data_IF_809898049554
#
_entry.id   IF_809898049554
#
_cell.length_a   1.000
_cell.length_b   1.000
_cell.length_c   1.000
_cell.angle_alpha   90.00
_cell.angle_beta   90.00
_cell.angle_gamma   90.00
#
_symmetry.space_group_name_H-M   'P 1'
#
loop_
_entity.id
_entity.type
_entity.pdbx_description
1 polymer ?
#
# COMPACT_ATOMS: atom_id res chain seq x y z
N UNK A 1 -16.44 19.76 -11.48
CA UNK A 1 -15.73 19.07 -10.04
C UNK A 1 -15.44 20.40 -8.90
N UNK A 2 -14.80 21.78 -9.69
CA UNK A 2 -14.51 23.05 -8.73
C UNK A 2 -15.76 23.37 -7.99
N UNK A 3 -16.73 23.45 -9.18
CA UNK A 3 -17.83 24.53 -8.49
C UNK A 3 -18.83 23.18 -7.93
N UNK A 4 -18.36 22.28 -7.55
CA UNK A 4 -19.06 20.78 -6.52
C UNK A 4 -18.36 21.14 -5.67
N UNK A 5 -16.97 21.33 -5.07
CA UNK A 5 -16.64 21.42 -4.45
C UNK A 5 -16.85 22.91 -3.15
N UNK A 6 -16.78 24.20 -3.60
CA UNK A 6 -17.05 25.30 -4.05
C UNK A 6 -19.05 25.12 -3.02
N UNK A 7 -20.13 24.33 -3.70
CA UNK A 7 -21.12 24.36 -3.78
C UNK A 7 -21.06 23.70 -1.78
N UNK A 8 -20.14 22.63 -1.89
CA UNK A 8 -20.20 21.99 -0.60
C UNK A 8 -19.55 22.71 0.41
N UNK A 9 -19.06 23.72 0.26
CA UNK A 9 -17.94 24.47 1.13
C UNK A 9 -16.47 23.40 1.35
N UNK A 10 -16.34 23.14 0.39
CA UNK A 10 -14.81 22.18 0.48
C UNK A 10 -14.16 23.32 0.24
N UNK A 11 -12.80 23.30 0.80
CA UNK A 11 -11.79 24.08 0.51
C UNK A 11 -10.75 22.84 -0.30
N UNK A 12 -9.79 23.59 -1.08
CA UNK A 12 -9.01 22.55 -1.69
C UNK A 12 -7.13 23.38 -1.48
N UNK A 13 -6.78 23.00 -0.79
CA UNK A 13 -5.02 23.53 -0.51
C UNK A 13 -4.42 23.26 -1.69
N UNK A 14 -4.26 24.23 -2.49
CA UNK A 14 -3.20 24.49 -3.81
C UNK A 14 -1.84 23.82 -4.18
N UNK A 15 -1.24 23.74 -2.99
CA UNK A 15 0.26 23.47 -2.73
C UNK A 15 0.02 21.73 -2.99
N UNK A 16 -1.28 21.39 -2.10
CA UNK A 16 -1.19 20.17 -2.71
C UNK A 16 -1.97 19.42 -3.61
N UNK A 17 -2.43 20.46 -4.52
CA UNK A 17 -2.89 19.84 -5.72
C UNK A 17 -1.74 19.94 -6.70
N UNK A 18 -1.98 18.60 -7.33
CA UNK A 18 -1.08 18.16 -9.10
C UNK A 18 -2.13 18.43 -10.12
N UNK A 19 -2.00 19.09 -10.95
CA UNK A 19 -3.07 19.27 -12.11
C UNK A 19 -2.14 19.06 -13.46
N UNK A 20 -2.77 18.34 -14.43
CA UNK A 20 -2.80 17.88 -16.21
C UNK A 20 -1.45 17.72 -15.56
N UNK A 21 -0.68 16.54 -15.21
CA UNK A 21 0.54 15.87 -15.10
C UNK A 21 0.13 14.93 -15.46
N UNK A 22 1.48 14.03 -15.83
CA UNK A 22 1.78 12.80 -16.87
C UNK A 22 2.18 11.71 -15.72
N UNK A 23 2.03 11.87 -14.78
CA UNK A 23 2.08 11.00 -13.60
C UNK A 23 2.06 11.80 -12.47
N UNK A 24 0.71 10.62 -11.48
CA UNK A 24 0.57 11.09 -10.23
C UNK A 24 1.05 10.02 -9.20
N UNK A 25 1.34 11.09 -8.22
CA UNK A 25 1.92 9.86 -6.78
C UNK A 25 0.15 9.91 -5.79
N UNK A 26 -0.79 8.57 -5.79
CA UNK A 26 -1.58 8.52 -4.77
C UNK A 26 -1.92 7.41 -4.66
N UNK A 27 -2.24 7.31 -3.30
CA UNK A 27 -2.76 6.40 -2.23
C UNK A 27 -1.06 5.57 -2.18
N UNK A 28 -0.12 5.77 -2.48
CA UNK A 28 0.97 4.49 -2.01
C UNK A 28 1.60 4.22 -3.50
N UNK A 29 0.77 4.69 -4.99
CA UNK A 29 0.59 4.30 -6.22
C UNK A 29 1.47 5.20 -7.10
N UNK A 30 2.00 4.99 -8.30
CA UNK A 30 2.33 5.72 -9.07
C UNK A 30 0.88 5.99 -10.83
N UNK A 31 0.25 6.90 -11.02
CA UNK A 31 -0.43 6.40 -11.70
C UNK A 31 -0.31 7.25 -13.24
N UNK A 32 0.24 6.64 -14.37
CA UNK A 32 0.37 7.25 -15.23
C UNK A 32 -0.22 6.31 -16.67
N UNK A 33 0.42 7.09 -17.89
CA UNK A 33 -0.35 6.42 -19.24
C UNK A 33 -0.25 4.53 -19.52
N UNK A 34 0.75 4.41 -18.44
CA UNK A 34 1.17 2.75 -18.63
C UNK A 34 0.44 2.08 -17.53
N UNK A 35 -0.16 2.85 -16.74
CA UNK A 35 -0.98 2.10 -15.64
C UNK A 35 -0.92 2.26 -14.11
N UNK A 36 -0.83 1.40 -13.45
CA UNK A 36 -1.13 1.88 -12.18
C UNK A 36 0.65 1.02 -11.49
N UNK A 37 1.37 1.62 -10.98
CA UNK A 37 2.44 0.72 -10.69
C UNK A 37 2.71 1.32 -8.84
N UNK A 38 3.45 0.39 -8.30
CA UNK A 38 3.91 1.28 -6.32
C UNK A 38 4.26 1.73 -6.73
N UNK A 39 4.24 2.96 -5.37
CA UNK A 39 5.27 3.81 -5.17
C UNK A 39 6.48 3.28 -5.04
N UNK A 40 8.22 3.82 -5.58
CA UNK A 40 9.58 2.98 -5.15
C UNK A 40 9.27 3.33 -3.96
N UNK A 41 9.37 4.25 -3.51
CA UNK A 41 9.53 5.06 -1.69
C UNK A 41 8.72 3.99 -1.11
N UNK A 42 7.78 3.72 -0.98
CA UNK A 42 6.74 2.41 -0.27
C UNK A 42 7.11 0.97 -0.51
N UNK A 43 7.75 0.61 -1.49
CA UNK A 43 8.30 -0.62 -1.98
C UNK A 43 9.58 -0.41 -1.19
N UNK A 44 10.58 0.39 -0.84
CA UNK A 44 11.51 0.31 -0.47
C UNK A 44 11.24 0.43 1.00
N UNK A 45 10.34 1.26 1.99
CA UNK A 45 10.32 0.87 2.92
C UNK A 45 9.48 -0.29 3.39
N UNK A 46 9.09 -1.34 2.52
CA UNK A 46 8.69 -2.53 2.81
C UNK A 46 9.91 -3.40 2.84
N UNK A 47 11.00 -3.34 2.03
CA UNK A 47 12.19 -3.94 1.77
C UNK A 47 13.42 -4.18 2.96
N UNK A 48 13.14 -2.45 3.21
CA UNK A 48 13.68 -2.62 5.04
C UNK A 48 12.97 -2.76 5.85
N UNK A 49 11.81 -3.17 5.85
CA UNK A 49 10.95 -3.53 7.39
C UNK A 49 11.83 -4.68 7.80
N UNK A 50 12.49 -4.30 9.20
CA UNK A 50 12.85 -4.82 10.27
C UNK A 50 12.02 -6.12 10.08
N UNK A 51 13.40 -7.34 10.12
CA UNK A 51 12.29 -8.57 10.41
C UNK A 51 11.78 -8.47 11.62
N UNK A 52 10.55 -9.40 11.43
CA UNK A 52 9.43 -9.60 12.16
C UNK A 52 9.66 -10.80 13.72
N UNK A 53 9.93 -9.95 14.79
CA UNK A 53 10.25 -11.25 15.62
C UNK A 53 9.24 -11.68 16.81
N UNK A 54 7.51 -11.15 16.68
CA UNK A 54 6.68 -11.15 17.40
C UNK A 54 5.46 -11.98 16.24
N UNK A 55 4.43 -12.60 16.70
CA UNK A 55 2.92 -12.96 15.87
C UNK A 55 2.37 -11.76 15.57
N UNK A 56 2.38 -10.76 16.47
CA UNK A 56 1.94 -9.30 16.11
C UNK A 56 2.52 -8.35 14.87
N UNK A 57 4.02 -8.94 15.03
CA UNK A 57 4.72 -7.92 14.14
C UNK A 57 4.69 -8.34 12.99
N UNK A 58 4.52 -9.87 13.04
CA UNK A 58 4.35 -10.69 11.44
C UNK A 58 3.26 -10.57 10.63
N UNK A 59 2.28 -10.39 11.56
CA UNK A 59 0.60 -9.86 10.92
C UNK A 59 0.63 -8.73 10.48
N UNK A 60 1.50 -7.40 11.09
CA UNK A 60 1.05 -6.23 10.77
C UNK A 60 1.74 -6.15 9.07
N UNK A 61 3.12 -7.02 8.95
CA UNK A 61 3.98 -6.80 7.59
C UNK A 61 3.20 -7.58 6.60
N UNK A 62 2.15 -8.85 7.01
CA UNK A 62 1.87 -9.28 6.19
C UNK A 62 0.90 -8.40 5.44
N UNK A 63 -0.24 -7.62 6.51
CA UNK A 63 -1.36 -6.63 6.59
C UNK A 63 -0.55 -5.73 5.17
N UNK A 64 0.53 -5.05 5.66
CA UNK A 64 1.29 -3.90 4.86
C UNK A 64 1.40 -4.82 3.12
N UNK A 65 2.60 -6.01 3.22
CA UNK A 65 2.65 -6.44 1.66
C UNK A 65 1.30 -6.85 1.38
N UNK A 66 0.37 -7.44 1.91
CA UNK A 66 -0.67 -7.69 0.88
C UNK A 66 -1.23 -6.28 0.60
N UNK A 67 -1.33 -5.54 0.91
CA UNK A 67 -1.60 -4.05 -0.12
C UNK A 67 -1.04 -3.79 -1.64
N UNK A 68 0.28 -4.58 -1.46
CA UNK A 68 0.55 -4.57 -3.16
C UNK A 68 0.81 -6.00 -3.58
N UNK A 69 -0.80 -6.64 -3.07
CA UNK A 69 -0.42 -8.13 -3.73
C UNK A 69 -0.35 -8.72 -5.22
N UNK A 70 -1.38 -7.68 -5.56
CA UNK A 70 -1.36 -6.99 -7.14
C UNK A 70 -0.36 -7.46 -8.07
N UNK A 71 0.93 -6.49 -7.41
CA UNK A 71 2.36 -6.83 -8.29
C UNK A 71 3.36 -7.52 -7.80
N UNK A 72 2.84 -8.16 -6.60
CA UNK A 72 3.78 -9.70 -6.58
C UNK A 72 2.94 -10.74 -7.32
N UNK A 73 4.07 -11.71 -8.09
CA UNK A 73 3.25 -13.09 -8.93
C UNK A 73 3.78 -14.33 -7.63
N UNK A 74 2.40 -14.79 -7.47
CA UNK A 74 2.08 -15.94 -6.37
C UNK A 74 2.45 -15.17 -5.12
N UNK A 75 2.18 -14.31 -4.78
CA UNK A 75 2.04 -13.58 -3.74
C UNK A 75 1.39 -14.41 -1.92
N UNK A 76 0.12 -15.27 -2.74
CA UNK A 76 -0.81 -16.03 -1.75
C UNK A 76 0.39 -17.08 -1.58
N UNK A 77 1.04 -18.30 -2.57
CA UNK A 77 1.95 -18.80 -2.09
C UNK A 77 3.27 -18.74 -1.83
N UNK A 78 3.43 -17.63 -1.54
CA UNK A 78 5.02 -16.94 -0.76
C UNK A 78 4.27 -16.79 0.28
N UNK A 79 3.17 -16.13 0.96
CA UNK A 79 2.81 -15.78 2.28
C UNK A 79 2.52 -16.64 2.88
N UNK A 80 2.15 -17.74 1.93
CA UNK A 80 1.32 -18.94 2.93
C UNK A 80 1.95 -19.30 4.26
N UNK A 81 3.17 -20.04 4.28
CA UNK A 81 4.19 -20.28 5.58
C UNK A 81 3.98 -19.71 6.59
N UNK A 82 4.43 -18.01 6.13
CA UNK A 82 4.25 -17.41 7.34
C UNK A 82 2.97 -16.75 7.68
N UNK A 83 1.47 -16.79 7.03
CA UNK A 83 0.37 -17.07 7.11
C UNK A 83 0.02 -17.54 8.21
N UNK A 84 0.53 -19.07 8.06
CA UNK A 84 0.55 -20.44 8.74
C UNK A 84 1.04 -19.91 10.53
N UNK A 85 2.68 -19.32 10.21
CA UNK A 85 3.14 -19.15 11.76
C UNK A 85 2.33 -17.74 12.52
N UNK A 86 1.56 -16.96 11.52
CA UNK A 86 0.90 -16.05 12.05
C UNK A 86 -0.69 -16.40 13.08
N UNK A 87 -0.94 -17.57 13.02
CA UNK A 87 -2.01 -17.62 13.40
C UNK A 87 -2.05 -18.54 14.94
N UNK A 88 -0.42 -18.91 15.25
CA UNK A 88 -0.47 -19.49 16.46
C UNK A 88 -0.38 -21.10 16.70
N UNK A 89 0.27 -21.80 17.37
CA UNK A 89 0.20 -23.10 17.37
C UNK A 89 -1.35 -23.55 18.09
N UNK A 90 -2.14 -24.40 17.62
CA UNK A 90 -2.68 -24.35 18.57
C UNK A 90 -3.14 -24.60 19.62
N UNK A 91 -4.03 -24.14 20.44
CA UNK A 91 -3.65 -24.65 22.09
C UNK A 91 -4.51 -26.18 22.09
N UNK A 92 -3.31 -26.91 22.20
CA UNK A 92 -3.89 -27.95 22.89
C UNK A 92 -4.91 -28.08 24.23
#
# INVERSE_FOLDING_TARGET
IFGLLERANLKLKLSKCKFLQEKVNYLGHIISAEGVAPDPTKIEAIANYKRPCTVRELQSFLGLASYYRRFIEKFSTIAHPLLVQSKGQPKD
#
